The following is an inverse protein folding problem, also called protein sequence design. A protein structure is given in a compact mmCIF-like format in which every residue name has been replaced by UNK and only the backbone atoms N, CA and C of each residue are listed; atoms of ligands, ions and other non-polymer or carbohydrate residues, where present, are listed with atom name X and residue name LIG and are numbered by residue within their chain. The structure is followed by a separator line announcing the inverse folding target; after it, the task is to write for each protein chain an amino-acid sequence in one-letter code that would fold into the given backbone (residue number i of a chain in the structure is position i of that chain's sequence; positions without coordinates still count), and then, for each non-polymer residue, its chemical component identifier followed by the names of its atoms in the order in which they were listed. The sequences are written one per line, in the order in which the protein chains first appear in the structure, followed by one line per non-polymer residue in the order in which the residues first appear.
data_IF_176443011898
#
_entry.id   IF_176443011898
#
_cell.length_a   1.000
_cell.length_b   1.000
_cell.length_c   1.000
_cell.angle_alpha   90.00
_cell.angle_beta   90.00
_cell.angle_gamma   90.00
#
_symmetry.space_group_name_H-M   'P 1'
#
loop_
_entity.id
_entity.type
_entity.pdbx_description
1 polymer ?
#
# COMPACT_ATOMS: atom_id res chain seq x y z
N UNK A 1 50.61 -26.86 34.84
CA UNK A 1 52.07 -25.69 33.96
C UNK A 1 50.54 -25.52 33.08
N UNK A 2 50.79 -24.75 32.87
CA UNK A 2 50.07 -23.36 32.82
C UNK A 2 49.35 -23.06 30.46
N UNK A 3 48.39 -21.98 30.43
CA UNK A 3 48.33 -21.05 29.56
C UNK A 3 48.20 -21.14 28.09
N UNK A 4 47.67 -20.96 26.85
CA UNK A 4 47.16 -19.67 26.67
C UNK A 4 45.45 -20.10 25.86
N UNK A 5 44.37 -19.29 26.04
CA UNK A 5 43.76 -18.00 25.80
C UNK A 5 43.02 -17.86 24.41
N UNK A 6 42.16 -17.97 23.44
CA UNK A 6 41.13 -17.02 23.73
C UNK A 6 40.30 -16.66 23.12
N UNK A 7 38.31 -16.64 23.07
CA UNK A 7 38.04 -15.78 22.59
C UNK A 7 36.86 -15.90 22.01
N UNK A 8 35.37 -15.36 21.44
CA UNK A 8 34.82 -14.38 22.34
C UNK A 8 33.14 -14.64 21.70
N UNK A 9 32.54 -14.94 22.10
CA UNK A 9 30.76 -15.28 21.90
C UNK A 9 29.99 -14.16 22.70
N UNK A 10 29.96 -13.08 22.86
CA UNK A 10 28.95 -11.76 23.62
C UNK A 10 27.69 -11.30 22.39
N UNK A 11 26.89 -11.54 22.51
CA UNK A 11 26.12 -11.58 24.21
C UNK A 11 25.25 -10.33 24.63
N UNK A 12 24.44 -10.16 23.72
CA UNK A 12 23.53 -9.21 23.39
C UNK A 12 22.60 -8.87 25.18
N UNK A 13 23.08 -8.24 26.14
CA UNK A 13 21.81 -7.82 27.59
C UNK A 13 21.66 -6.69 26.99
N UNK A 14 20.21 -6.56 27.11
CA UNK A 14 19.50 -5.28 27.29
C UNK A 14 19.62 -4.99 28.54
N UNK A 15 19.99 -3.58 29.18
CA UNK A 15 19.70 -2.92 30.33
C UNK A 15 18.73 -2.11 30.60
N UNK A 16 18.62 -2.14 31.47
CA UNK A 16 16.76 -1.48 31.73
C UNK A 16 17.19 -0.09 32.27
N UNK A 17 16.22 0.85 32.07
CA UNK A 17 16.43 2.31 32.36
C UNK A 17 15.49 1.98 33.56
N UNK A 18 16.32 2.73 34.66
CA UNK A 18 15.67 3.07 36.14
C UNK A 18 14.80 4.71 36.08
N UNK A 19 13.93 4.66 36.05
CA UNK A 19 13.03 5.47 36.47
C UNK A 19 13.19 6.31 37.71
N UNK A 20 14.10 7.26 37.89
CA UNK A 20 14.35 8.30 39.27
C UNK A 20 12.70 9.01 39.01
N UNK A 21 12.39 9.28 40.43
CA UNK A 21 11.90 9.59 41.38
C UNK A 21 11.86 11.16 41.26
N UNK A 22 11.21 11.84 40.83
CA UNK A 22 11.41 13.68 41.18
C UNK A 22 10.13 14.08 42.36
N UNK A 23 10.64 13.72 43.36
CA UNK A 23 10.00 14.83 44.68
C UNK A 23 9.90 16.42 43.59
N UNK A 24 8.95 16.84 44.30
CA UNK A 24 8.27 18.33 44.26
C UNK A 24 9.26 19.11 45.00
N UNK A 25 9.70 20.16 45.04
CA UNK A 25 9.68 21.72 45.68
C UNK A 25 8.96 22.57 45.01
N UNK A 26 7.78 23.22 46.02
CA UNK A 26 7.11 24.82 46.12
C UNK A 26 7.70 25.61 45.69
N UNK A 27 7.17 27.08 45.40
CA UNK A 27 7.65 28.10 44.71
C UNK A 27 7.92 29.01 46.16
N UNK A 28 9.23 29.53 46.31
CA UNK A 28 9.73 30.72 47.08
C UNK A 28 10.37 31.22 46.26
N UNK A 29 10.09 32.59 45.62
CA UNK A 29 10.89 34.18 45.49
C UNK A 29 12.01 34.43 44.82
N UNK A 30 12.45 34.49 43.79
CA UNK A 30 13.70 35.55 43.65
C UNK A 30 15.40 35.12 43.90
N UNK A 31 15.54 35.25 42.91
CA UNK A 31 16.92 35.21 42.66
C UNK A 31 17.35 35.51 41.20
N UNK A 32 18.48 36.56 41.02
CA UNK A 32 18.93 37.13 39.86
C UNK A 32 20.28 35.40 38.80
N UNK A 33 19.71 35.61 37.68
CA UNK A 33 20.91 34.73 36.87
C UNK A 33 21.89 35.71 36.45
N UNK A 34 22.68 35.58 36.94
CA UNK A 34 23.98 36.06 36.69
C UNK A 34 24.00 35.10 35.27
N UNK A 35 24.27 35.93 34.17
CA UNK A 35 24.49 35.40 32.48
C UNK A 35 25.64 35.25 32.59
N UNK A 36 25.66 33.35 32.67
CA UNK A 36 26.54 32.65 32.01
C UNK A 36 26.63 32.58 30.56
N UNK A 37 27.60 33.80 29.86
CA UNK A 37 27.83 33.51 28.23
C UNK A 37 28.46 32.44 27.93
N UNK A 38 27.14 31.07 27.99
CA UNK A 38 27.07 29.74 27.31
C UNK A 38 27.04 29.88 25.78
N UNK A 39 28.65 30.10 25.09
CA UNK A 39 28.22 30.19 23.64
C UNK A 39 27.79 28.75 22.98
N UNK A 40 26.49 28.69 23.32
CA UNK A 40 25.78 27.36 22.33
C UNK A 40 25.57 27.32 20.92
N UNK A 41 26.13 26.73 20.46
CA UNK A 41 26.16 26.59 18.43
C UNK A 41 24.72 26.71 17.93
N UNK A 42 24.59 27.86 17.14
CA UNK A 42 23.48 28.28 16.33
C UNK A 42 22.34 27.43 15.71
N UNK A 43 22.50 26.27 15.47
CA UNK A 43 21.77 25.23 15.54
C UNK A 43 20.44 24.31 16.68
N UNK A 44 20.15 25.40 17.13
CA UNK A 44 18.95 25.34 18.01
C UNK A 44 17.65 24.76 17.06
N UNK A 45 17.39 23.92 16.97
CA UNK A 45 15.70 23.56 15.85
C UNK A 45 15.06 23.28 17.05
N UNK A 46 14.37 24.45 17.40
CA UNK A 46 13.42 24.91 18.15
C UNK A 46 12.26 23.99 17.50
N UNK A 47 12.12 22.59 17.94
CA UNK A 47 11.39 21.35 16.88
C UNK A 47 9.92 22.36 17.49
N UNK A 48 8.90 22.67 15.96
CA UNK A 48 7.52 22.83 16.13
C UNK A 48 7.13 21.88 16.96
N UNK A 49 7.24 21.44 18.06
CA UNK A 49 6.62 20.53 19.72
C UNK A 49 6.30 21.86 19.90
N UNK A 50 4.80 22.39 19.55
CA UNK A 50 4.34 23.18 21.08
C UNK A 50 4.33 22.32 22.11
N UNK A 51 5.21 23.00 23.43
CA UNK A 51 5.13 22.46 24.69
C UNK A 51 3.61 23.04 25.35
N UNK A 52 2.95 23.06 24.67
CA UNK A 52 1.26 23.38 25.18
C UNK A 52 1.05 22.02 25.86
N UNK A 53 0.60 22.15 26.69
CA UNK A 53 -0.20 21.42 27.71
C UNK A 53 -1.43 20.45 26.43
N UNK A 54 -2.03 20.63 25.53
CA UNK A 54 -3.09 20.25 24.48
C UNK A 54 -2.42 18.96 23.34
N UNK A 55 -1.03 18.69 23.49
CA UNK A 55 -0.47 17.19 22.52
C UNK A 55 -0.87 16.41 23.31
N UNK A 56 -0.44 16.47 24.70
CA UNK A 56 -1.26 14.72 25.62
C UNK A 56 -2.37 14.63 25.67
N UNK A 57 -3.52 15.71 25.75
CA UNK A 57 -4.94 15.94 25.56
C UNK A 57 -5.39 15.29 24.47
N UNK A 58 -5.10 15.76 23.41
CA UNK A 58 -5.37 15.33 22.07
C UNK A 58 -4.90 14.00 21.83
N UNK A 59 -3.51 13.51 22.01
CA UNK A 59 -3.25 11.78 22.30
C UNK A 59 -4.03 10.81 22.92
N UNK A 60 -4.64 11.90 24.56
CA UNK A 60 -5.81 11.14 25.14
C UNK A 60 -6.56 11.31 24.61
N UNK A 61 -7.66 11.95 23.94
CA UNK A 61 -8.35 12.30 23.33
C UNK A 61 -8.63 10.77 21.89
N UNK A 62 -7.44 10.58 21.48
CA UNK A 62 -7.58 9.75 19.75
C UNK A 62 -7.60 8.24 20.77
N UNK A 63 -7.04 8.20 21.79
CA UNK A 63 -6.92 6.65 22.43
C UNK A 63 -8.59 6.76 23.03
N UNK A 64 -8.67 7.67 23.27
CA UNK A 64 -10.26 7.14 24.10
C UNK A 64 -11.11 7.08 22.98
N UNK A 65 -11.24 7.63 21.98
CA UNK A 65 -12.43 7.70 20.63
C UNK A 65 -12.34 6.34 20.14
N UNK A 66 -10.52 5.76 20.06
CA UNK A 66 -10.65 4.58 19.58
C UNK A 66 -11.56 3.26 20.59
N UNK A 67 -10.65 3.10 21.76
CA UNK A 67 -11.74 2.59 22.80
C UNK A 67 -13.05 2.30 22.99
N UNK A 68 -13.26 4.23 22.90
CA UNK A 68 -15.13 4.22 22.26
C UNK A 68 -15.88 3.81 21.25
N UNK A 69 -14.85 3.72 19.89
CA UNK A 69 -15.28 2.58 18.87
C UNK A 69 -15.55 1.23 19.11
N UNK A 70 -14.26 1.15 19.39
CA UNK A 70 -14.68 -0.35 20.15
C UNK A 70 -15.26 -0.91 21.25
N UNK A 71 -16.13 -0.40 21.55
CA UNK A 71 -17.38 -0.72 22.41
C UNK A 71 -18.35 -0.57 21.72
N UNK A 72 -18.68 0.79 20.74
CA UNK A 72 -19.29 0.51 19.81
C UNK A 72 -19.74 -0.68 19.15
N UNK A 73 -18.58 -1.55 18.33
CA UNK A 73 -18.77 -2.30 17.56
C UNK A 73 -18.05 -3.88 18.35
N UNK A 74 -18.81 -3.87 19.66
CA UNK A 74 -18.84 -4.96 20.26
C UNK A 74 -17.24 -5.60 20.88
N UNK A 75 -16.09 -4.70 20.39
CA UNK A 75 -14.65 -5.46 20.20
C UNK A 75 -14.09 -5.18 21.96
N UNK A 76 -12.49 -6.12 21.99
CA UNK A 76 -12.02 -5.84 23.21
C UNK A 76 -11.78 -4.53 23.32
N UNK A 77 -11.85 -3.77 24.21
CA UNK A 77 -11.43 -2.31 24.75
C UNK A 77 -10.20 -2.84 25.59
N UNK A 78 -9.12 -1.45 25.05
CA UNK A 78 -7.28 -1.69 25.45
C UNK A 78 -7.43 -0.63 26.80
N UNK A 79 -8.86 0.12 27.24
CA UNK A 79 -8.39 1.07 28.19
C UNK A 79 -9.08 0.38 29.44
N UNK A 80 -9.28 0.63 30.42
CA UNK A 80 -10.16 0.62 31.75
C UNK A 80 -11.59 1.50 31.30
N UNK A 81 -12.32 0.70 31.55
CA UNK A 81 -13.67 1.75 30.96
C UNK A 81 -13.92 3.19 32.07
N UNK A 82 -13.28 2.83 33.70
CA UNK A 82 -13.49 3.55 34.15
C UNK A 82 -12.68 4.64 34.03
N UNK A 83 -11.56 4.93 33.58
CA UNK A 83 -10.65 5.54 32.64
C UNK A 83 -11.54 6.70 31.32
N UNK A 84 -12.04 5.79 30.73
CA UNK A 84 -12.77 6.42 29.68
C UNK A 84 -14.29 7.43 29.92
N UNK A 85 -14.64 6.35 30.81
CA UNK A 85 -15.97 7.32 31.96
C UNK A 85 -15.86 8.61 32.33
N UNK A 86 -14.12 8.62 33.11
CA UNK A 86 -13.86 9.62 33.50
C UNK A 86 -13.19 10.80 32.56
N UNK A 87 -12.64 10.00 31.62
CA UNK A 87 -12.40 11.42 30.62
C UNK A 87 -13.42 11.85 30.21
N UNK A 88 -14.91 11.00 29.43
CA UNK A 88 -15.79 11.67 29.16
C UNK A 88 -16.76 12.48 29.74
N UNK A 89 -16.47 12.57 31.25
CA UNK A 89 -17.19 13.11 32.22
C UNK A 89 -16.70 14.51 31.86
N UNK A 90 -15.08 14.55 31.58
CA UNK A 90 -14.79 16.14 31.57
C UNK A 90 -14.36 16.77 30.19
N UNK A 91 -14.11 16.17 29.36
CA UNK A 91 -13.93 16.11 27.77
C UNK A 91 -15.07 16.18 26.80
N UNK A 92 -15.55 17.79 26.85
CA UNK A 92 -16.49 17.98 25.79
C UNK A 92 -16.62 17.41 24.40
N UNK A 93 -14.99 17.15 23.98
CA UNK A 93 -14.94 16.96 22.17
C UNK A 93 -15.46 15.21 22.37
N UNK A 94 -15.02 14.49 23.47
CA UNK A 94 -15.14 13.26 23.69
C UNK A 94 -16.68 13.13 23.76
N UNK A 95 -17.73 13.84 24.47
CA UNK A 95 -18.64 13.47 24.41
C UNK A 95 -19.59 13.75 23.31
N UNK A 96 -19.33 14.64 22.28
CA UNK A 96 -19.84 15.29 21.08
C UNK A 96 -19.74 14.62 19.74
N UNK A 97 -18.43 13.84 20.02
CA UNK A 97 -17.93 12.23 19.48
C UNK A 97 -18.87 11.64 19.56
N UNK A 98 -18.75 10.78 20.83
CA UNK A 98 -20.16 9.26 21.24
C UNK A 98 -21.40 9.82 20.50
N UNK A 99 -22.12 11.04 20.80
CA UNK A 99 -22.94 11.33 20.41
C UNK A 99 -23.54 11.16 19.21
N UNK A 100 -22.19 11.28 18.56
CA UNK A 100 -22.76 11.66 16.72
C UNK A 100 -22.16 9.90 16.35
N UNK A 101 -21.50 9.10 16.94
CA UNK A 101 -21.13 7.98 16.47
C UNK A 101 -22.64 7.05 16.81
N UNK A 102 -23.15 7.48 18.25
CA UNK A 102 -24.89 6.80 18.67
C UNK A 102 -25.43 6.97 17.27
N UNK A 103 -25.31 8.38 16.85
CA UNK A 103 -26.65 8.53 16.12
C UNK A 103 -26.26 7.71 15.03
N UNK A 104 -25.37 8.01 14.19
CA UNK A 104 -25.18 7.13 13.12
C UNK A 104 -24.86 5.50 12.96
N UNK A 105 -24.55 4.85 13.99
CA UNK A 105 -24.62 3.70 14.61
C UNK A 105 -26.59 3.33 14.46
N UNK A 106 -27.46 3.93 15.26
CA UNK A 106 -28.74 4.03 15.20
C UNK A 106 -29.14 3.93 13.44
N UNK A 107 -28.75 4.70 13.00
CA UNK A 107 -29.15 5.50 11.65
C UNK A 107 -29.16 3.93 10.52
N UNK A 108 -28.14 3.23 10.83
CA UNK A 108 -27.01 2.41 9.79
C UNK A 108 -28.31 0.88 10.59
N UNK A 109 -28.19 0.67 11.93
CA UNK A 109 -29.10 -0.56 12.48
C UNK A 109 -30.18 -0.32 12.46
N UNK A 110 -31.36 1.00 12.44
CA UNK A 110 -32.08 1.18 12.26
C UNK A 110 -32.96 0.75 10.91
N UNK A 111 -31.86 0.05 10.06
CA UNK A 111 -32.59 0.14 8.47
C UNK A 111 -32.33 -1.65 8.50
N UNK A 112 -32.51 -2.65 8.86
CA UNK A 112 -32.69 -4.06 8.47
C UNK A 112 -33.44 -3.88 6.71
N UNK A 113 -32.57 -3.03 5.54
CA UNK A 113 -33.42 -3.38 4.67
C UNK A 113 -33.82 -5.14 4.64
N UNK A 114 -35.30 -5.19 4.55
CA UNK A 114 -35.18 -6.60 3.63
C UNK A 114 -34.67 -7.08 2.54
N UNK A 115 -33.33 -7.25 2.77
CA UNK A 115 -32.54 -7.55 1.16
C UNK A 115 -33.26 -9.31 1.23
N UNK A 116 -33.19 -9.25 -0.23
CA UNK A 116 -33.48 -10.33 -1.11
C UNK A 116 -32.35 -11.33 -0.35
N UNK A 117 -32.89 -13.00 -0.65
CA UNK A 117 -31.97 -13.33 -0.07
C UNK A 117 -31.04 -13.82 -1.21
N UNK A 118 -29.98 -13.43 -1.36
CA UNK A 118 -28.98 -13.98 -2.40
C UNK A 118 -28.20 -14.93 -2.23
N UNK A 119 -28.27 -15.40 -1.35
CA UNK A 119 -27.30 -16.50 -0.96
C UNK A 119 -26.90 -17.88 -1.71
N UNK A 120 -28.40 -18.21 -2.14
CA UNK A 120 -28.54 -19.27 -3.46
C UNK A 120 -27.69 -18.49 -5.17
N UNK A 121 -27.94 -17.09 -5.14
CA UNK A 121 -27.52 -16.61 -6.35
C UNK A 121 -25.91 -16.47 -6.31
N UNK A 122 -25.37 -15.95 -5.20
CA UNK A 122 -24.17 -15.62 -5.19
C UNK A 122 -23.02 -17.53 -4.60
N UNK A 123 -24.27 -18.27 -4.32
CA UNK A 123 -23.18 -19.70 -4.30
C UNK A 123 -23.52 -20.29 -5.87
N UNK A 124 -24.73 -19.91 -6.66
CA UNK A 124 -24.57 -20.50 -8.13
C UNK A 124 -23.93 -19.83 -8.86
N UNK A 125 -23.45 -18.58 -8.60
CA UNK A 125 -22.43 -17.68 -9.72
C UNK A 125 -21.12 -18.33 -9.22
N UNK A 126 -20.45 -18.44 -7.98
CA UNK A 126 -19.45 -19.07 -7.47
C UNK A 126 -19.26 -20.62 -8.04
N UNK A 127 -20.31 -21.38 -8.17
CA UNK A 127 -20.14 -22.66 -7.90
C UNK A 127 -19.66 -22.24 -10.45
N UNK A 128 -20.12 -21.91 -10.80
CA UNK A 128 -20.61 -21.48 -12.58
C UNK A 128 -19.10 -21.28 -12.83
N UNK A 129 -18.51 -20.30 -12.13
CA UNK A 129 -17.26 -19.15 -11.64
C UNK A 129 -16.05 -20.39 -11.49
N UNK A 130 -16.41 -21.70 -10.45
CA UNK A 130 -15.41 -22.77 -10.25
C UNK A 130 -15.33 -23.81 -11.97
N UNK A 131 -16.93 -24.10 -12.18
CA UNK A 131 -16.53 -25.03 -13.08
C UNK A 131 -16.28 -24.38 -14.92
N UNK A 132 -16.47 -22.86 -14.87
CA UNK A 132 -14.89 -22.40 -15.90
C UNK A 132 -13.92 -21.86 -15.51
N UNK A 133 -13.40 -22.05 -14.42
CA UNK A 133 -12.09 -22.22 -14.38
C UNK A 133 -11.51 -23.80 -14.27
N UNK A 134 -12.45 -24.70 -14.17
CA UNK A 134 -12.30 -25.91 -14.56
C UNK A 134 -12.05 -26.48 -15.87
N UNK A 135 -13.11 -25.79 -16.66
CA UNK A 135 -13.22 -26.13 -17.87
C UNK A 135 -12.13 -25.20 -18.92
N UNK A 136 -11.58 -24.07 -18.45
CA UNK A 136 -10.60 -23.15 -18.50
C UNK A 136 -9.20 -24.53 -19.23
N UNK A 137 -8.68 -24.24 -20.11
CA UNK A 137 -7.70 -25.93 -20.68
C UNK A 137 -6.82 -25.78 -19.23
N UNK A 138 -5.97 -26.34 -18.53
CA UNK A 138 -5.35 -25.79 -17.93
C UNK A 138 -4.04 -25.23 -17.71
N UNK A 139 -3.40 -25.89 -19.67
CA UNK A 139 -2.52 -25.44 -20.48
C UNK A 139 -2.61 -23.82 -20.35
N UNK A 140 -3.65 -23.25 -21.07
CA UNK A 140 -3.63 -21.91 -21.39
C UNK A 140 -3.71 -20.76 -20.53
N UNK A 141 -3.51 -20.84 -19.27
CA UNK A 141 -3.57 -19.79 -18.27
C UNK A 141 -1.99 -19.87 -17.88
N UNK A 142 -1.38 -21.25 -18.16
CA UNK A 142 -0.12 -21.82 -17.89
C UNK A 142 0.49 -21.09 -18.97
N UNK A 143 0.16 -21.18 -20.46
CA UNK A 143 0.56 -20.59 -21.28
C UNK A 143 1.15 -18.79 -21.35
N UNK A 144 -0.14 -18.38 -20.97
CA UNK A 144 0.03 -17.04 -20.74
C UNK A 144 0.87 -16.23 -19.52
N UNK A 145 0.65 -17.27 -18.63
CA UNK A 145 1.91 -16.76 -17.30
C UNK A 145 3.30 -17.01 -17.95
N UNK A 146 3.94 -18.52 -18.71
CA UNK A 146 5.14 -18.11 -19.63
C UNK A 146 5.32 -17.59 -20.12
N UNK A 147 3.93 -17.55 -21.06
CA UNK A 147 4.19 -16.21 -22.10
C UNK A 147 4.82 -14.79 -21.81
N UNK A 148 3.82 -14.42 -20.48
CA UNK A 148 4.13 -13.02 -20.09
C UNK A 148 5.56 -13.01 -19.15
N UNK A 149 6.21 -13.81 -18.57
CA UNK A 149 7.14 -14.08 -17.86
C UNK A 149 8.53 -13.85 -18.75
N UNK A 150 8.45 -14.73 -20.13
CA UNK A 150 9.21 -15.03 -20.95
C UNK A 150 9.27 -13.43 -21.80
N UNK A 151 8.46 -12.87 -22.08
CA UNK A 151 8.45 -11.18 -22.36
C UNK A 151 8.81 -10.55 -21.52
N UNK A 152 8.67 -10.60 -19.92
CA UNK A 152 9.33 -9.54 -18.94
C UNK A 152 11.02 -9.94 -18.72
N UNK A 153 11.21 -11.08 -19.31
CA UNK A 153 12.95 -11.47 -19.27
C UNK A 153 13.41 -10.90 -20.05
N UNK A 154 13.25 -11.04 -21.20
CA UNK A 154 13.67 -10.97 -22.31
C UNK A 154 13.65 -8.67 -22.51
N UNK A 155 12.63 -8.43 -21.97
CA UNK A 155 12.29 -7.12 -21.59
C UNK A 155 13.71 -6.41 -20.79
N UNK A 156 13.86 -7.20 -19.63
CA UNK A 156 15.04 -7.36 -18.79
C UNK A 156 16.44 -7.79 -19.32
N UNK A 157 16.36 -8.01 -20.11
CA UNK A 157 18.00 -8.57 -20.93
C UNK A 157 17.99 -7.92 -21.92
N UNK A 158 17.01 -6.90 -22.59
CA UNK A 158 17.33 -6.70 -23.66
C UNK A 158 18.26 -4.55 -22.87
N UNK A 159 17.46 -4.50 -21.23
CA UNK A 159 17.54 -3.18 -20.48
C UNK A 159 18.99 -2.97 -20.14
N UNK A 160 19.59 -4.62 -20.36
CA UNK A 160 20.59 -4.45 -19.26
C UNK A 160 21.83 -4.27 -20.31
N UNK A 161 22.13 -4.04 -21.64
CA UNK A 161 23.54 -3.25 -22.16
C UNK A 161 23.18 -1.49 -22.23
N UNK A 162 21.53 -0.98 -21.72
CA UNK A 162 21.43 0.66 -21.24
C UNK A 162 21.92 0.84 -20.08
N UNK A 163 22.01 0.08 -19.46
CA UNK A 163 22.16 -0.14 -17.94
C UNK A 163 23.71 -0.04 -17.60
N UNK A 164 24.77 -0.82 -18.24
CA UNK A 164 26.15 -1.31 -18.05
C UNK A 164 26.76 -0.60 -19.28
N UNK A 165 26.35 -0.27 -20.27
CA UNK A 165 27.46 -0.15 -21.81
C UNK A 165 27.75 1.58 -21.13
N UNK A 166 28.88 1.48 -21.96
CA UNK A 166 29.80 2.71 -21.82
C UNK A 166 29.37 3.89 -22.89
N UNK A 167 28.06 3.87 -23.16
CA UNK A 167 27.77 4.91 -24.00
C UNK A 167 28.71 6.45 -23.24
N UNK A 168 29.02 7.22 -24.68
CA UNK A 168 29.73 8.32 -24.56
C UNK A 168 28.69 9.41 -23.51
N UNK A 169 29.46 10.43 -22.60
CA UNK A 169 28.90 11.05 -21.57
C UNK A 169 27.84 11.69 -21.77
N UNK A 170 27.55 12.23 -22.87
CA UNK A 170 26.05 13.26 -23.35
C UNK A 170 25.09 11.90 -23.58
N UNK A 171 24.21 12.21 -22.61
CA UNK A 171 22.93 11.43 -22.76
C UNK A 171 22.90 10.21 -21.88
N UNK A 172 24.17 9.60 -21.24
CA UNK A 172 24.29 8.39 -20.59
C UNK A 172 23.67 8.42 -18.92
N UNK A 173 23.11 9.46 -18.37
CA UNK A 173 21.94 9.72 -17.23
C UNK A 173 20.95 9.59 -18.17
N UNK A 174 20.21 10.21 -18.88
CA UNK A 174 18.82 9.83 -19.54
C UNK A 174 18.81 8.14 -19.95
N UNK A 175 19.98 7.60 -20.49
CA UNK A 175 19.57 6.17 -20.54
C UNK A 175 19.47 5.30 -20.12
N UNK A 176 20.43 5.84 -18.36
CA UNK A 176 20.73 4.83 -17.29
C UNK A 176 19.31 4.70 -16.71
N UNK A 177 18.46 6.30 -16.77
CA UNK A 177 17.49 6.62 -15.90
C UNK A 177 16.44 5.68 -16.59
N UNK A 178 15.94 5.56 -18.21
CA UNK A 178 15.72 5.03 -18.95
C UNK A 178 15.81 3.59 -19.00
N UNK A 179 17.05 3.21 -18.37
CA UNK A 179 17.29 1.49 -18.65
C UNK A 179 16.52 0.75 -16.90
N UNK A 180 16.74 2.15 -16.18
CA UNK A 180 16.21 1.48 -14.38
C UNK A 180 14.79 1.70 -14.89
N UNK A 181 13.79 2.72 -15.38
CA UNK A 181 12.35 2.28 -15.29
C UNK A 181 12.08 1.34 -16.31
N UNK A 182 12.37 0.50 -17.35
CA UNK A 182 12.59 -0.63 -17.77
C UNK A 182 12.47 -1.63 -17.27
N UNK A 183 13.54 -1.72 -16.36
CA UNK A 183 13.63 -3.00 -15.53
C UNK A 183 12.69 -3.07 -14.63
N UNK A 184 12.32 -1.91 -13.96
CA UNK A 184 11.36 -1.76 -12.91
C UNK A 184 10.46 -2.10 -13.34
N UNK A 185 9.89 -2.36 -14.87
CA UNK A 185 8.36 -2.65 -15.57
C UNK A 185 8.50 -4.15 -15.51
N UNK A 186 9.68 -4.33 -16.25
CA UNK A 186 9.67 -6.13 -16.52
C UNK A 186 9.92 -6.66 -15.55
N UNK A 187 10.17 -6.54 -14.26
CA UNK A 187 10.45 -6.98 -12.65
C UNK A 187 8.86 -7.05 -12.44
N UNK A 188 8.09 -5.74 -12.63
CA UNK A 188 6.87 -5.95 -12.65
C UNK A 188 5.81 -7.32 -13.07
N UNK A 189 5.96 -6.81 -14.70
CA UNK A 189 5.65 -7.63 -15.39
C UNK A 189 6.14 -9.11 -14.94
N UNK A 190 6.95 -9.68 -14.30
CA UNK A 190 7.69 -11.12 -13.93
C UNK A 190 6.89 -11.23 -12.77
N UNK A 191 7.14 -10.62 -11.32
CA UNK A 191 5.99 -10.65 -10.57
C UNK A 191 4.27 -10.62 -10.81
N UNK A 192 3.89 -10.39 -11.52
CA UNK A 192 2.12 -10.28 -12.33
C UNK A 192 2.08 -12.36 -12.57
N UNK A 193 3.17 -12.40 -13.52
CA UNK A 193 3.22 -13.52 -14.52
C UNK A 193 3.00 -14.69 -13.02
N UNK A 194 3.98 -14.40 -11.68
CA UNK A 194 3.99 -15.61 -10.54
C UNK A 194 2.86 -15.11 -9.84
N UNK A 195 2.09 -13.99 -9.51
CA UNK A 195 1.12 -14.24 -8.86
C UNK A 195 -0.16 -13.09 -9.73
N UNK A 196 -0.86 -13.74 -10.29
CA UNK A 196 -1.92 -13.03 -11.41
C UNK A 196 -2.88 -12.52 -10.42
N UNK A 197 -3.41 -12.46 -9.47
CA UNK A 197 -3.87 -12.01 -8.48
C UNK A 197 -3.15 -10.06 -8.87
N UNK A 198 -2.27 -9.95 -8.97
CA UNK A 198 -1.49 -8.44 -9.27
C UNK A 198 -1.34 -8.11 -10.59
N UNK A 199 -2.08 -9.11 -11.53
CA UNK A 199 -1.97 -8.76 -12.90
C UNK A 199 -3.20 -7.24 -13.43
N UNK A 200 -4.03 -7.30 -12.55
CA UNK A 200 -4.72 -6.64 -12.39
C UNK A 200 -4.29 -4.69 -11.89
N UNK A 201 -3.38 -4.42 -11.33
CA UNK A 201 -3.15 -3.91 -10.74
C UNK A 201 -2.11 -2.91 -12.10
N UNK A 202 -1.58 -4.31 -12.69
CA UNK A 202 -0.52 -3.63 -13.34
C UNK A 202 -1.19 -3.36 -14.59
N UNK A 203 -2.87 -4.01 -15.28
CA UNK A 203 -3.43 -3.66 -16.68
C UNK A 203 -2.72 -2.25 -16.53
N UNK A 204 -3.80 -1.28 -16.40
CA UNK A 204 -4.00 0.17 -16.82
C UNK A 204 -2.51 0.61 -16.96
N UNK A 205 -1.19 0.50 -16.37
CA UNK A 205 0.16 1.09 -16.46
C UNK A 205 0.63 0.15 -17.96
N UNK A 206 0.42 -1.20 -17.99
CA UNK A 206 0.48 -1.72 -19.14
C UNK A 206 0.05 -1.08 -20.52
N UNK A 207 -1.38 -0.73 -20.27
CA UNK A 207 -2.04 -0.45 -21.40
C UNK A 207 -1.46 1.26 -22.14
N UNK A 208 -1.81 2.08 -21.03
CA UNK A 208 -1.16 3.39 -21.23
C UNK A 208 0.63 3.24 -21.86
N UNK A 209 1.20 2.14 -21.22
CA UNK A 209 2.68 1.90 -21.81
C UNK A 209 2.60 1.51 -23.20
N UNK A 210 2.13 0.94 -23.27
CA UNK A 210 1.62 -0.27 -25.11
C UNK A 210 0.72 1.51 -26.04
N UNK A 211 -0.16 2.71 -25.52
CA UNK A 211 -0.51 3.74 -26.41
C UNK A 211 0.53 4.51 -26.52
N UNK A 212 1.74 5.05 -25.28
CA UNK A 212 2.54 5.56 -25.21
C UNK A 212 3.61 5.22 -26.66
N UNK A 213 4.13 3.92 -26.30
CA UNK A 213 5.08 3.12 -27.34
C UNK A 213 4.12 3.25 -29.03
N UNK A 214 2.97 3.08 -28.98
CA UNK A 214 2.81 2.80 -30.56
C UNK A 214 2.18 4.32 -30.80
N UNK A 215 2.14 5.66 -30.20
CA UNK A 215 2.15 6.58 -30.90
C UNK A 215 3.80 7.14 -31.25
N UNK A 216 4.78 6.92 -30.25
CA UNK A 216 6.21 7.67 -30.69
C UNK A 216 6.59 6.49 -31.69
N UNK A 217 5.97 5.25 -31.83
CA UNK A 217 6.53 4.42 -33.11
C UNK A 217 6.04 5.02 -33.94
N UNK A 218 4.83 5.26 -34.39
CA UNK A 218 4.25 6.04 -35.58
C UNK A 218 4.99 7.44 -35.98
N UNK A 219 5.31 8.34 -34.93
CA UNK A 219 5.80 9.55 -35.32
C UNK A 219 7.41 9.01 -35.71
N UNK A 220 7.82 8.11 -35.46
CA UNK A 220 9.19 7.70 -35.90
C UNK A 220 9.17 7.34 -37.42
N UNK A 221 8.28 6.34 -37.36
CA UNK A 221 7.87 5.29 -38.68
C UNK A 221 7.44 6.77 -39.56
N UNK A 222 6.46 7.96 -39.46
CA UNK A 222 6.01 9.43 -40.37
C UNK A 222 7.41 9.96 -40.67
N UNK A 223 8.44 9.71 -39.73
CA UNK A 223 10.11 10.68 -39.77
C UNK A 223 10.65 10.12 -40.63
N UNK A 224 10.62 8.48 -41.15
CA UNK A 224 11.32 7.83 -41.48
C UNK A 224 12.88 7.61 -40.92
N UNK A 225 12.85 7.80 -40.04
CA UNK A 225 13.71 7.46 -38.28
C UNK A 225 13.75 5.90 -38.38
N UNK A 226 13.00 4.84 -38.66
CA UNK A 226 12.82 3.23 -37.71
C UNK A 226 13.40 2.57 -39.11
N UNK A 227 14.35 1.80 -38.57
CA UNK A 227 14.50 0.38 -39.23
C UNK A 227 13.78 -0.30 -38.67
N UNK A 228 13.23 -1.47 -39.61
CA UNK A 228 12.55 -2.16 -39.08
C UNK A 228 13.40 -3.15 -37.81
N UNK A 229 13.89 -3.13 -37.45
CA UNK A 229 15.15 -4.23 -36.63
C UNK A 229 14.52 -3.36 -34.99
N UNK A 230 14.07 -2.10 -34.95
CA UNK A 230 13.71 -1.57 -33.72
C UNK A 230 12.27 -1.24 -33.40
N UNK A 231 11.54 -1.54 -34.64
CA UNK A 231 9.94 -2.02 -34.23
C UNK A 231 9.44 -3.16 -33.22
N UNK A 232 10.44 -4.50 -33.35
CA UNK A 232 10.54 -5.59 -32.35
C UNK A 232 10.23 -5.58 -31.25
N UNK A 233 10.68 -4.45 -30.88
CA UNK A 233 10.24 -4.06 -29.30
C UNK A 233 9.17 -3.60 -28.85
N UNK A 234 9.17 -2.18 -29.83
CA UNK A 234 7.45 -2.08 -29.31
C UNK A 234 6.16 -3.14 -29.94
N UNK A 235 6.12 -3.86 -30.49
CA UNK A 235 5.52 -5.37 -30.66
C UNK A 235 5.25 -5.88 -29.54
N UNK A 236 6.56 -6.17 -28.52
CA UNK A 236 6.52 -6.89 -27.34
C UNK A 236 5.94 -6.12 -26.14
N UNK A 237 5.51 -4.85 -25.88
CA UNK A 237 5.18 -4.36 -25.06
C UNK A 237 3.37 -4.32 -25.45
N UNK A 238 2.64 -4.74 -26.42
CA UNK A 238 2.15 -4.68 -27.19
C UNK A 238 1.28 -5.86 -26.99
N UNK A 239 2.28 -6.99 -27.23
CA UNK A 239 1.63 -8.71 -26.51
C UNK A 239 1.90 -8.42 -25.52
N UNK A 240 2.46 -8.20 -24.57
CA UNK A 240 2.63 -8.35 -23.27
C UNK A 240 1.36 -7.07 -22.35
N UNK A 241 0.45 -6.65 -22.83
CA UNK A 241 -0.34 -5.41 -22.30
C UNK A 241 -1.71 -6.79 -23.05
N UNK A 242 -1.48 -7.45 -24.19
CA UNK A 242 -2.86 -8.26 -24.83
C UNK A 242 -2.52 -9.10 -23.58
N UNK A 243 -1.72 -9.72 -23.44
CA UNK A 243 -1.04 -11.45 -22.56
C UNK A 243 -1.76 -10.95 -21.07
N UNK A 244 -1.32 -9.52 -20.50
CA UNK A 244 -1.91 -9.38 -19.23
C UNK A 244 -3.29 -8.80 -19.52
N UNK A 245 -4.21 -8.67 -20.52
CA UNK A 245 -5.65 -8.30 -20.54
C UNK A 245 -6.09 -10.05 -20.72
N UNK A 246 -5.85 -10.87 -21.54
CA UNK A 246 -6.48 -12.00 -21.13
C UNK A 246 -6.26 -13.01 -19.93
N UNK A 247 -4.92 -12.61 -19.48
CA UNK A 247 -5.04 -13.23 -17.94
C UNK A 247 -6.26 -12.76 -16.97
N UNK A 248 -6.29 -11.05 -17.14
CA UNK A 248 -6.86 -10.77 -16.64
C UNK A 248 -8.77 -10.77 -16.43
N UNK A 249 -8.99 -11.14 -18.08
CA UNK A 249 -10.01 -11.34 -18.55
C UNK A 249 -11.27 -13.05 -18.03
N UNK A 250 -10.26 -13.97 -17.77
CA UNK A 250 -10.93 -14.82 -17.40
C UNK A 250 -11.40 -14.67 -15.97
N UNK A 251 -11.23 -13.76 -15.13
CA UNK A 251 -11.57 -13.21 -14.03
C UNK A 251 -13.00 -12.33 -14.02
N UNK A 252 -13.32 -11.46 -15.19
CA UNK A 252 -14.03 -10.25 -14.83
C UNK A 252 -15.30 -10.63 -16.35
N UNK A 253 -15.63 -12.39 -16.69
CA UNK A 253 -16.36 -12.49 -17.54
C UNK A 253 -17.76 -13.43 -16.92
N UNK A 254 -18.02 -12.29 -16.12
CA UNK A 254 -19.46 -13.01 -15.39
C UNK A 254 -20.35 -11.88 -15.22
N UNK A 255 -20.94 -11.43 -15.52
CA UNK A 255 -22.56 -12.06 -16.19
C UNK A 255 -23.08 -10.02 -16.10
N UNK A 256 -23.62 -9.98 -17.50
CA UNK A 256 -24.83 -8.52 -17.63
C UNK A 256 -25.65 -8.84 -16.28
N UNK A 257 -25.95 -7.81 -15.05
CA UNK A 257 -27.17 -7.51 -14.84
C UNK A 257 -28.17 -7.69 -14.99
N UNK A 258 -28.98 -8.91 -15.76
CA UNK A 258 -30.04 -9.34 -15.83
C UNK A 258 -30.94 -8.81 -14.94
N UNK A 259 -31.39 -7.31 -14.87
CA UNK A 259 -32.66 -7.10 -14.28
C UNK A 259 -33.36 -8.04 -13.97
N UNK A 260 -33.78 -8.56 -12.98
CA UNK A 260 -34.67 -9.80 -12.16
C UNK A 260 -36.30 -8.80 -12.73
N UNK A 261 -37.13 -9.50 -13.43
CA UNK A 261 -38.43 -8.98 -14.13
C UNK A 261 -38.63 -9.68 -12.59
N UNK A 262 -39.51 -8.44 -11.39
CA UNK A 262 -40.47 -8.59 -10.90
C UNK A 262 -41.44 -9.98 -11.27
N UNK A 263 -41.15 -11.29 -11.37
CA UNK A 263 -42.43 -12.29 -11.53
C UNK A 263 -43.36 -12.38 -10.10
N UNK A 264 -44.16 -10.79 -10.81
CA UNK A 264 -45.55 -10.68 -9.64
C UNK A 264 -45.97 -12.43 -9.17
N UNK A 265 -46.16 -12.67 -7.69
CA UNK A 265 -47.01 -13.62 -7.37
C UNK A 265 -48.44 -13.83 -7.56
N UNK A 266 -48.72 -14.73 -7.92
CA UNK A 266 -50.15 -15.27 -7.81
C UNK A 266 -50.15 -16.09 -6.89
#
# INVERSE_FOLDING_TARGET
MPTLAEGTASGARWAGITATQCTRPTPSRGCATDAVSSTTPTWEIAGNQSLLANDYLTMMCEHVRGALSARLDGEAVSIPTAEIDAHTATCAGCRAWLTSAQRLDRLVSATPATAPDLTASVLAAVAADERRRSDEPAGRRQVLRIAVGVLALAQLVSAAPALFGAEGAVGAHATREMACFDIALAVGFALAALRPERARALLPIAIVLALCLAVTSAVDVAGGRAAAVHEIGHLAAVVQAAALWALGRGAYRNTPLTTAAAAGRG
#
